data_IF_943328230683
#
_entry.id   IF_943328230683
#
_cell.length_a   1.000
_cell.length_b   1.000
_cell.length_c   1.000
_cell.angle_alpha   90.00
_cell.angle_beta   90.00
_cell.angle_gamma   90.00
#
_symmetry.space_group_name_H-M   'P 1'
#
loop_
_entity.id
_entity.type
_entity.pdbx_description
1 polymer ?
#
# COMPACT_ATOMS: atom_id res chain seq x y z
N UNK A 1 16.10 6.23 -15.99
CA UNK A 1 15.83 6.45 -16.17
C UNK A 1 14.56 5.51 -15.50
N UNK A 2 14.06 6.51 -14.85
CA UNK A 2 12.46 6.09 -14.22
C UNK A 2 11.34 5.98 -15.31
N UNK A 3 11.36 5.25 -16.23
CA UNK A 3 9.97 4.44 -16.62
C UNK A 3 9.22 4.05 -15.61
N UNK A 4 9.94 2.67 -14.95
CA UNK A 4 9.16 2.14 -14.03
C UNK A 4 8.09 3.04 -13.22
N UNK A 5 9.33 4.06 -12.42
CA UNK A 5 8.72 4.84 -11.77
C UNK A 5 7.23 6.03 -12.08
N UNK A 6 7.60 6.65 -13.38
CA UNK A 6 7.04 6.97 -13.92
C UNK A 6 5.32 6.53 -14.04
N UNK A 7 5.55 5.28 -14.64
CA UNK A 7 4.73 4.39 -14.74
C UNK A 7 4.00 4.02 -13.53
N UNK A 8 4.59 3.47 -12.42
CA UNK A 8 3.86 3.62 -10.80
C UNK A 8 3.05 4.65 -10.69
N UNK A 9 4.23 6.20 -10.51
CA UNK A 9 2.91 7.48 -10.49
C UNK A 9 1.85 7.76 -11.02
N UNK A 10 1.37 7.57 -12.29
CA UNK A 10 0.69 7.37 -12.91
C UNK A 10 -0.65 6.62 -12.52
N UNK A 11 0.02 5.23 -11.86
CA UNK A 11 -1.23 3.91 -11.15
C UNK A 11 -1.48 4.50 -10.19
N UNK A 12 -0.73 5.74 -9.59
CA UNK A 12 -1.21 6.04 -7.81
C UNK A 12 -2.64 6.65 -8.39
N UNK A 13 -3.63 6.44 -7.08
CA UNK A 13 -4.78 6.98 -6.89
C UNK A 13 -5.80 7.04 -5.54
N UNK A 14 -6.09 7.75 -5.14
CA UNK A 14 -7.31 7.65 -4.17
C UNK A 14 -8.20 7.01 -4.50
N UNK A 15 -7.97 6.08 -3.42
CA UNK A 15 -9.18 5.46 -3.74
C UNK A 15 -9.92 4.81 -1.68
N UNK A 16 -10.97 4.31 -1.66
CA UNK A 16 -11.90 4.14 -0.54
C UNK A 16 -11.27 2.74 -0.18
N UNK A 17 -11.64 2.28 1.45
CA UNK A 17 -11.53 1.05 1.54
C UNK A 17 -12.71 0.28 1.51
N UNK A 18 -13.61 0.77 0.51
CA UNK A 18 -14.56 -0.63 0.21
C UNK A 18 -13.87 -1.02 -1.04
N UNK A 19 -13.16 -0.62 -1.51
CA UNK A 19 -12.59 -0.91 -3.36
C UNK A 19 -11.05 -1.79 -3.22
N UNK A 20 -10.59 -1.45 -1.99
CA UNK A 20 -9.45 -2.33 -1.22
C UNK A 20 -9.90 -3.30 -0.96
N UNK A 21 -11.00 -3.46 0.28
CA UNK A 21 -11.53 -4.85 0.47
C UNK A 21 -11.26 -5.82 -0.25
N UNK A 22 -11.64 -6.11 -0.98
CA UNK A 22 -11.92 -7.37 -2.08
C UNK A 22 -10.27 -7.90 -1.88
N UNK A 23 -9.29 -6.94 -2.33
CA UNK A 23 -7.72 -7.58 -1.79
C UNK A 23 -7.06 -7.39 -0.81
N UNK A 24 -8.14 -6.76 0.51
CA UNK A 24 -7.41 -7.50 1.74
C UNK A 24 -8.04 -8.55 2.31
N UNK A 25 -9.02 -9.30 1.34
CA UNK A 25 -9.64 -10.81 1.55
C UNK A 25 -8.78 -11.51 0.95
N UNK A 26 -8.10 -11.45 0.18
CA UNK A 26 -7.14 -11.55 -0.68
C UNK A 26 -6.03 -11.86 0.05
N UNK A 27 -5.71 -10.82 1.06
CA UNK A 27 -4.26 -11.37 1.74
C UNK A 27 -3.47 -10.35 0.59
N UNK A 28 -3.84 -9.70 -0.14
CA UNK A 28 -3.00 -8.68 -1.21
C UNK A 28 -2.39 -7.44 -0.57
N UNK A 29 -3.09 -6.52 0.46
CA UNK A 29 -2.76 -5.38 0.47
C UNK A 29 -1.70 -5.51 0.96
N UNK A 30 -1.06 -4.22 1.21
CA UNK A 30 0.69 -3.53 2.00
C UNK A 30 -0.09 -2.07 2.26
N UNK A 31 0.42 -2.20 3.84
CA UNK A 31 -0.18 -0.96 4.26
C UNK A 31 1.29 -0.16 4.88
N UNK A 32 1.59 0.82 3.90
CA UNK A 32 2.61 1.23 4.44
C UNK A 32 2.67 2.73 5.23
N UNK A 33 3.81 2.68 6.22
CA UNK A 33 3.73 3.63 6.95
C UNK A 33 4.14 5.02 6.42
N UNK A 34 3.18 6.20 7.53
CA UNK A 34 3.23 7.72 7.20
C UNK A 34 4.47 8.01 6.45
N UNK A 35 5.95 7.99 7.30
CA UNK A 35 6.93 8.36 7.01
C UNK A 35 8.17 7.61 5.88
N UNK A 36 7.40 6.43 5.05
CA UNK A 36 7.69 6.08 4.00
C UNK A 36 7.06 6.11 2.95
N UNK A 37 8.37 6.34 1.52
CA UNK A 37 7.35 6.65 0.24
C UNK A 37 6.82 5.67 -0.16
N UNK A 38 5.57 5.84 -0.73
CA UNK A 38 4.81 4.68 -1.32
C UNK A 38 5.14 4.28 -2.60
N UNK A 39 5.91 5.28 -3.22
CA UNK A 39 6.11 4.86 -4.88
C UNK A 39 7.65 3.95 -4.48
N UNK A 40 8.29 4.51 -3.22
CA UNK A 40 9.31 3.62 -3.64
C UNK A 40 9.56 2.47 -2.91
N UNK A 41 7.97 2.21 -1.98
CA UNK A 41 8.17 0.72 -2.13
C UNK A 41 6.91 -0.05 -3.33
N UNK A 42 6.70 0.60 -4.15
CA UNK A 42 5.75 -0.09 -5.10
C UNK A 42 6.95 -0.53 -5.71
N UNK A 43 8.20 0.55 -6.30
CA UNK A 43 9.09 0.02 -7.23
C UNK A 43 9.98 -0.99 -6.54
N UNK A 44 9.87 -1.14 -5.36
CA UNK A 44 10.95 -2.22 -5.00
C UNK A 44 10.21 -3.61 -4.95
N UNK A 45 9.07 -3.33 -4.98
CA UNK A 45 8.60 -4.98 -5.20
C UNK A 45 8.10 -4.98 -6.62
N UNK A 46 7.99 -4.16 -7.41
CA UNK A 46 8.07 -4.48 -9.02
C UNK A 46 9.15 -4.80 -9.22
N UNK A 47 10.50 -4.43 -8.45
CA UNK A 47 11.54 -4.74 -8.93
C UNK A 47 12.14 -6.42 -8.60
N UNK A 48 11.26 -6.44 -7.71
CA UNK A 48 11.50 -7.57 -7.24
C UNK A 48 13.43 -7.61 -5.46
N UNK A 49 13.07 -6.76 -5.39
CA UNK A 49 14.14 -5.66 -4.47
C UNK A 49 13.80 -6.57 -3.19
N UNK A 50 14.17 -7.59 -2.96
CA UNK A 50 13.76 -8.67 -1.57
C UNK A 50 14.36 -7.79 -0.51
N UNK A 51 15.87 -7.42 -0.62
CA UNK A 51 16.27 -6.59 0.35
C UNK A 51 15.69 -5.68 1.13
N UNK A 52 15.11 -4.79 0.40
CA UNK A 52 14.77 -3.47 0.75
C UNK A 52 13.24 -3.79 1.45
N UNK A 53 12.52 -5.09 1.16
CA UNK A 53 11.50 -5.47 1.01
C UNK A 53 11.26 -5.98 2.98
N UNK A 54 12.48 -6.74 2.75
CA UNK A 54 12.75 -7.49 3.99
C UNK A 54 13.06 -6.31 5.31
N UNK A 55 13.80 -5.31 4.87
CA UNK A 55 14.53 -4.48 5.68
C UNK A 55 13.30 -3.82 6.14
N UNK A 56 12.24 -3.21 5.65
CA UNK A 56 10.84 -2.46 5.70
C UNK A 56 9.91 -3.09 6.48
N UNK A 57 9.83 -4.26 5.96
CA UNK A 57 9.01 -5.52 7.20
C UNK A 57 9.26 -5.86 8.73
N UNK A 58 11.12 -6.10 8.23
CA UNK A 58 11.33 -6.23 9.91
C UNK A 58 11.53 -4.71 10.67
N UNK A 59 11.73 -3.59 9.72
CA UNK A 59 11.30 -2.26 10.97
C UNK A 59 9.68 -2.03 10.90
N UNK A 60 8.86 -2.75 10.55
CA UNK A 60 7.47 -2.38 10.57
C UNK A 60 6.85 -1.08 9.91
N UNK A 61 7.93 -1.25 9.12
CA UNK A 61 7.58 0.27 7.92
C UNK A 61 6.34 -0.42 7.01
N UNK A 62 6.31 -1.40 6.45
CA UNK A 62 5.21 -2.21 5.54
C UNK A 62 4.81 -3.00 6.59
N UNK A 63 3.83 -3.45 6.27
CA UNK A 63 2.80 -4.72 6.83
C UNK A 63 1.45 -4.98 6.45
N UNK A 64 0.98 -6.43 6.63
CA UNK A 64 -0.51 -6.79 6.45
C UNK A 64 -1.20 -5.93 7.07
N UNK A 65 -2.53 -5.45 6.84
CA UNK A 65 -3.50 -4.57 7.81
C UNK A 65 -3.79 -5.36 9.10
N UNK A 66 -3.55 -5.16 10.33
CA UNK A 66 -3.84 -5.61 11.40
C UNK A 66 -5.15 -6.12 11.58
N UNK A 67 -5.63 -6.86 12.37
CA UNK A 67 -7.10 -7.33 12.79
C UNK A 67 -7.47 -5.83 12.87
N UNK A 68 -6.76 -4.76 14.30
CA UNK A 68 -7.43 -3.94 14.56
C UNK A 68 -8.10 -2.66 13.56
N UNK A 69 -6.97 -2.68 12.59
CA UNK A 69 -6.85 -2.00 11.38
C UNK A 69 -8.22 -2.24 10.62
N UNK A 70 -8.24 -3.19 10.53
CA UNK A 70 -9.32 -3.96 9.44
C UNK A 70 -10.30 -3.24 10.17
N UNK A 71 -10.99 -3.95 11.64
CA UNK A 71 -12.01 -3.54 12.41
C UNK A 71 -12.56 -1.98 12.02
N UNK A 72 -11.32 -1.03 12.27
CA UNK A 72 -11.52 0.24 12.27
C UNK A 72 -11.97 0.86 11.04
N UNK A 73 -11.50 0.02 9.85
CA UNK A 73 -11.74 0.72 8.14
C UNK A 73 -13.31 -0.02 7.82
N UNK A 74 -13.19 -0.98 8.69
CA UNK A 74 -14.57 -1.49 7.92
C UNK A 74 -15.83 -0.59 8.61
N UNK A 75 -15.47 -0.01 9.89
CA UNK A 75 -16.36 0.89 10.28
C UNK A 75 -16.84 2.27 9.76
N UNK A 76 -15.54 2.69 8.72
CA UNK A 76 -15.75 3.54 7.99
C UNK A 76 -15.18 3.20 6.50
N UNK A 77 -16.25 2.34 5.86
CA UNK A 77 -15.92 2.20 4.28
C UNK A 77 -15.61 3.19 3.55
N UNK A 78 -15.82 4.79 3.26
CA UNK A 78 -15.57 5.55 2.97
C UNK A 78 -14.41 6.10 3.28
N UNK A 79 -13.50 5.59 3.96
CA UNK A 79 -12.08 6.09 4.28
C UNK A 79 -10.79 5.85 3.05
N UNK A 80 -10.54 7.45 2.52
CA UNK A 80 -9.76 7.18 1.49
C UNK A 80 -8.39 6.66 2.23
N UNK A 81 -7.57 5.91 1.27
CA UNK A 81 -6.05 6.10 0.85
C UNK A 81 -5.29 6.22 -0.65
N UNK A 82 -4.35 6.45 -0.30
CA UNK A 82 -3.73 6.62 -1.73
C UNK A 82 -2.45 4.87 -1.56
N UNK A 83 -2.85 4.76 -3.59
CA UNK A 83 -2.44 3.04 -3.32
C UNK A 83 -1.93 3.19 -4.84
N UNK A 84 -1.28 1.89 -5.29
CA UNK A 84 -0.77 1.61 -6.49
C UNK A 84 -0.57 0.42 -6.30
N UNK A 85 -0.85 -0.14 -7.79
CA UNK A 85 -1.42 -1.40 -7.81
C UNK A 85 -0.08 -1.77 -8.39
N UNK A 86 0.47 -3.07 -7.67
CA UNK A 86 1.92 -3.72 -8.38
C UNK A 86 1.14 -5.43 -8.10
N UNK A 87 0.83 -5.56 -9.48
CA UNK A 87 0.29 -7.03 -9.37
C UNK A 87 1.31 -8.23 -9.05
N UNK A 88 0.36 -9.28 -7.85
CA UNK A 88 -0.93 -8.78 -7.22
C UNK A 88 -0.60 -8.67 -6.16
N UNK A 89 -0.40 -7.54 -5.54
CA UNK A 89 -0.49 -6.95 -4.62
C UNK A 89 -0.96 -5.22 -4.29
N UNK A 90 -1.79 -4.71 -3.61
CA UNK A 90 -2.17 -3.41 -3.64
C UNK A 90 -1.13 -2.44 -2.32
N UNK A 91 -0.67 -1.74 -2.73
CA UNK A 91 0.33 -1.03 -1.90
C UNK A 91 -0.71 -0.33 -1.38
N UNK A 92 -0.71 0.20 -0.27
CA UNK A 92 -1.34 1.33 0.01
C UNK A 92 -0.88 2.19 1.34
N UNK A 93 -1.26 3.74 1.60
CA UNK A 93 -1.13 4.49 2.57
C UNK A 93 -2.08 4.89 2.77
N UNK A 94 -2.39 5.70 4.10
CA UNK A 94 -3.93 6.04 4.26
C UNK A 94 -3.56 7.71 4.34
N UNK A 95 -4.54 8.18 3.39
CA UNK A 95 -4.24 9.47 2.86
C UNK A 95 -4.43 10.42 4.00
N UNK A 96 -3.65 11.30 4.24
CA UNK A 96 -3.44 12.49 4.60
C UNK A 96 -4.70 13.70 4.98
N UNK A 97 -5.26 13.31 6.10
CA UNK A 97 -6.49 14.23 5.67
C UNK A 97 -6.36 15.28 7.09
N UNK A 98 -6.74 16.06 6.57
CA UNK A 98 -6.22 17.05 7.68
C UNK A 98 -7.53 17.99 8.21
#
# INVERSE_FOLDING_TARGET
MSDLRETLNKDVANISWTDILPHAKRDAVIVVKPELDLLEVAEAIARDNTSSVREWIAARSIAKPTAEQLTKWNDNPQKQFTASIVQPFVVVKEAENN
#
